data_IF_530601738087
#
_entry.id   IF_530601738087
#
_cell.length_a   1.000
_cell.length_b   1.000
_cell.length_c   1.000
_cell.angle_alpha   90.00
_cell.angle_beta   90.00
_cell.angle_gamma   90.00
#
_symmetry.space_group_name_H-M   'P 1'
#
loop_
_entity.id
_entity.type
_entity.pdbx_description
1 polymer ?
#
# COMPACT_ATOMS: atom_id res chain seq x y z
N UNK A 1 -1.31 7.29 -5.39
CA UNK A 1 -2.93 7.09 -4.69
C UNK A 1 -3.49 6.05 -4.96
N UNK A 2 -4.16 5.90 -4.15
CA UNK A 2 -4.84 4.48 -3.84
C UNK A 2 -6.23 4.67 -4.02
N UNK A 3 -7.42 3.51 -4.22
CA UNK A 3 -9.06 3.01 -4.20
C UNK A 3 -9.10 2.04 -3.54
N UNK A 4 -10.18 2.31 -2.82
CA UNK A 4 -10.40 1.08 -2.20
C UNK A 4 -11.12 -0.25 -2.84
N UNK A 5 -10.63 -1.53 -2.27
CA UNK A 5 -10.93 -2.39 -3.25
C UNK A 5 -12.12 -2.90 -2.82
N UNK A 6 -13.12 -3.27 -3.74
CA UNK A 6 -14.47 -4.35 -4.09
C UNK A 6 -14.33 -5.16 -4.69
N UNK A 7 -15.35 -6.05 -4.60
CA UNK A 7 -15.81 -7.58 -5.27
C UNK A 7 -15.50 -7.31 -6.88
N UNK A 8 -15.50 -5.92 -7.30
CA UNK A 8 -15.75 -6.18 -9.05
C UNK A 8 -13.98 -5.77 -9.60
N UNK A 9 -13.04 -4.93 -8.50
CA UNK A 9 -11.89 -4.93 -8.66
C UNK A 9 -11.02 -6.12 -8.27
N UNK A 10 -11.85 -6.64 -7.61
CA UNK A 10 -10.78 -7.96 -6.79
C UNK A 10 -11.17 -8.88 -8.07
N UNK A 11 -11.86 -9.48 -8.26
CA UNK A 11 -12.59 -10.42 -9.31
C UNK A 11 -11.71 -10.10 -10.60
N UNK A 12 -11.72 -8.74 -10.55
CA UNK A 12 -10.76 -8.66 -12.42
C UNK A 12 -9.37 -8.77 -12.11
N UNK A 13 -8.43 -8.44 -10.59
CA UNK A 13 -7.54 -9.11 -10.55
C UNK A 13 -7.12 -10.40 -9.59
N UNK A 14 -8.42 -11.01 -9.95
CA UNK A 14 -8.48 -12.19 -9.30
C UNK A 14 -7.99 -12.94 -8.40
N UNK A 15 -8.21 -11.83 -7.17
CA UNK A 15 -7.75 -11.52 -6.41
C UNK A 15 -8.14 -12.51 -5.40
N UNK A 16 -8.12 -13.29 -4.30
CA UNK A 16 -8.72 -14.30 -3.20
C UNK A 16 -9.31 -13.45 -2.20
N UNK A 17 -8.69 -12.44 -2.32
CA UNK A 17 -9.51 -11.12 -1.09
C UNK A 17 -10.47 -10.11 -1.47
N UNK A 18 -11.13 -9.04 -0.87
CA UNK A 18 -12.41 -8.52 -1.19
C UNK A 18 -11.97 -6.62 -0.19
N UNK A 19 -11.13 -6.63 0.61
CA UNK A 19 -10.67 -5.75 1.29
C UNK A 19 -9.35 -5.45 0.90
N UNK A 20 -8.94 -4.08 1.06
CA UNK A 20 -7.11 -3.65 0.70
C UNK A 20 -7.91 -2.08 0.34
N UNK A 21 -6.32 -1.87 -0.20
CA UNK A 21 -6.41 -0.69 -1.13
C UNK A 21 -5.42 -1.01 -2.37
N UNK A 22 -5.97 -0.55 -3.71
CA UNK A 22 -4.95 -0.76 -4.98
C UNK A 22 -4.43 0.45 -5.27
N UNK A 23 -3.23 0.70 -5.52
CA UNK A 23 -2.17 1.65 -6.29
C UNK A 23 -2.72 1.81 -7.55
N UNK A 24 -3.16 3.04 -7.55
CA UNK A 24 -3.34 3.27 -9.07
C UNK A 24 -2.39 4.66 -9.55
N UNK A 25 -1.68 5.06 -8.95
CA UNK A 25 -0.71 5.78 -9.00
C UNK A 25 0.04 5.81 -8.00
N UNK A 26 1.85 5.77 -8.43
CA UNK A 26 2.33 6.04 -7.90
C UNK A 26 3.37 7.40 -8.14
N UNK A 27 3.96 8.40 -7.18
CA UNK A 27 4.09 9.39 -7.53
C UNK A 27 6.16 8.92 -7.73
N UNK A 28 6.10 9.37 -8.93
CA UNK A 28 7.77 9.55 -9.20
C UNK A 28 8.94 9.94 -8.19
N UNK A 29 10.00 9.58 -7.56
CA UNK A 29 10.80 9.43 -6.47
C UNK A 29 9.96 9.92 -5.38
N UNK A 30 9.04 8.96 -5.05
CA UNK A 30 8.77 9.23 -3.53
C UNK A 30 8.96 7.91 -3.05
N UNK A 31 8.93 7.42 -1.45
CA UNK A 31 9.46 6.63 -0.67
C UNK A 31 8.91 5.80 -1.31
N UNK A 32 7.39 5.72 -1.71
CA UNK A 32 7.24 4.58 -2.42
C UNK A 32 7.28 3.96 -3.94
N UNK A 33 7.95 5.04 -4.80
CA UNK A 33 8.79 4.42 -5.97
C UNK A 33 9.99 3.94 -5.70
N UNK A 34 10.14 4.49 -5.00
CA UNK A 34 11.96 3.95 -4.29
C UNK A 34 11.91 2.74 -3.58
N UNK A 35 10.69 2.22 -2.74
CA UNK A 35 10.54 0.85 -2.18
C UNK A 35 9.75 -0.10 -3.38
N UNK A 36 9.89 0.33 -4.68
CA UNK A 36 9.43 -0.83 -5.64
C UNK A 36 7.77 -0.72 -5.83
N UNK A 37 6.99 0.32 -5.04
CA UNK A 37 5.77 -0.16 -4.98
C UNK A 37 5.60 0.33 -6.62
N UNK A 38 4.37 -0.35 -7.43
CA UNK A 38 3.66 0.15 -8.46
C UNK A 38 2.53 0.38 -8.47
N UNK A 39 1.64 0.71 -9.62
CA UNK A 39 0.04 0.46 -10.06
C UNK A 39 0.04 -0.74 -9.94
N UNK A 40 -0.90 -1.26 -9.66
CA UNK A 40 -1.78 -2.81 -9.30
C UNK A 40 -1.29 -3.89 -8.29
N UNK A 41 -0.78 -3.01 -7.21
CA UNK A 41 -0.32 -3.48 -6.01
C UNK A 41 -1.58 -3.18 -5.54
N UNK A 42 -1.98 -4.07 -4.71
CA UNK A 42 -2.90 -4.22 -3.36
C UNK A 42 -2.25 -4.21 -2.00
N UNK A 43 -2.85 -3.27 -1.42
CA UNK A 43 -2.33 -2.95 0.01
C UNK A 43 -3.22 -3.52 0.83
N UNK A 44 -2.53 -5.26 1.42
CA UNK A 44 -3.47 -5.58 2.45
C UNK A 44 -2.87 -5.07 3.86
N UNK A 45 -1.32 -5.01 4.45
CA UNK A 45 -0.92 -4.90 5.34
C UNK A 45 -0.25 -3.89 5.53
N UNK A 46 0.14 -3.15 6.82
CA UNK A 46 1.35 -2.00 7.08
C UNK A 46 1.83 -2.21 8.63
N UNK A 47 3.03 -2.86 8.93
CA UNK A 47 3.20 -3.02 10.19
C UNK A 47 2.94 -4.04 10.50
N UNK A 48 2.02 -5.11 9.95
CA UNK A 48 1.27 -6.15 10.24
C UNK A 48 0.03 -5.75 11.02
N UNK A 49 -0.53 -4.52 10.80
CA UNK A 49 -1.75 -3.87 10.28
C UNK A 49 -3.05 -4.08 9.43
N UNK A 50 -3.95 -4.85 9.29
CA UNK A 50 -4.37 -4.94 7.92
C UNK A 50 -5.37 -3.81 7.22
N UNK A 51 -4.93 -3.35 6.25
CA UNK A 51 -5.56 -2.47 5.52
C UNK A 51 -6.67 -2.72 5.05
N UNK A 52 -8.31 -2.37 4.88
CA UNK A 52 -8.88 -2.39 4.51
C UNK A 52 -9.39 -1.35 3.85
N UNK A 53 -8.95 0.01 3.95
CA UNK A 53 -9.43 1.01 2.92
C UNK A 53 -8.21 1.95 3.06
N UNK A 54 -7.87 2.89 1.71
CA UNK A 54 -6.85 3.64 1.54
C UNK A 54 -6.99 4.92 2.73
N UNK A 55 -8.28 5.54 3.69
CA UNK A 55 -8.47 6.00 4.30
C UNK A 55 -7.12 5.89 5.94
N UNK A 56 -7.61 4.42 6.25
CA UNK A 56 -6.21 4.18 6.99
C UNK A 56 -5.22 4.19 6.72
N UNK A 57 -4.55 3.66 5.66
CA UNK A 57 -2.89 4.08 5.40
C UNK A 57 -2.73 5.62 5.29
N UNK A 58 -3.39 6.34 4.90
CA UNK A 58 -3.22 7.81 5.52
C UNK A 58 -3.12 8.27 6.49
N UNK A 59 -4.01 7.58 7.40
CA UNK A 59 -4.56 8.08 8.98
C UNK A 59 -2.77 7.07 9.77
N UNK A 60 -2.41 6.04 9.21
CA UNK A 60 -0.84 5.13 9.61
C UNK A 60 -0.26 6.35 9.42
N UNK A 61 0.04 6.53 8.46
CA UNK A 61 1.27 7.60 7.84
C UNK A 61 1.19 8.79 8.74
N UNK A 62 -0.24 9.57 8.62
CA UNK A 62 -0.14 10.52 9.91
C UNK A 62 0.08 10.40 11.11
N UNK A 63 0.01 8.89 11.61
CA UNK A 63 0.24 8.89 12.87
C UNK A 63 2.39 8.63 13.21
N UNK A 64 2.93 7.73 12.26
CA UNK A 64 3.90 7.34 11.93
C UNK A 64 4.45 8.43 11.50
N UNK A 65 4.76 10.05 12.05
CA UNK A 65 5.05 11.23 11.81
C UNK A 65 7.11 11.13 11.84
N UNK A 66 7.57 10.25 12.93
CA UNK A 66 8.57 9.79 13.03
C UNK A 66 9.53 9.93 11.42
N UNK A 67 10.43 10.86 11.11
CA UNK A 67 11.41 10.76 10.05
C UNK A 67 12.58 9.56 10.32
N UNK A 68 12.37 8.81 9.35
CA UNK A 68 13.37 7.55 9.31
C UNK A 68 12.59 6.29 10.03
N UNK A 69 11.39 6.10 10.21
CA UNK A 69 10.64 5.23 10.56
C UNK A 69 10.59 4.23 9.20
N UNK A 70 11.25 2.75 9.46
CA UNK A 70 10.88 1.62 8.15
C UNK A 70 9.57 1.41 8.90
N UNK A 71 8.49 1.45 7.36
CA UNK A 71 7.38 0.77 7.12
C UNK A 71 7.22 -0.47 6.75
N UNK A 72 7.03 -1.58 6.90
CA UNK A 72 6.91 -2.92 6.10
C UNK A 72 5.31 -3.17 5.27
N UNK A 73 4.94 -3.21 4.28
CA UNK A 73 3.99 -3.07 3.68
C UNK A 73 3.55 -4.55 2.87
N UNK A 74 2.71 -5.39 3.01
CA UNK A 74 2.26 -5.91 2.57
C UNK A 74 1.58 -6.19 1.37
N UNK A 75 2.22 -6.11 -0.04
CA UNK A 75 1.17 -6.05 -0.99
C UNK A 75 0.96 -7.26 -1.66
N UNK A 76 -0.24 -7.24 -2.71
CA UNK A 76 -0.09 -8.33 -3.68
C UNK A 76 -0.31 -7.82 -5.23
N UNK A 77 0.31 -8.20 -5.46
CA UNK A 77 0.34 -7.98 -6.92
C UNK A 77 0.37 -9.17 -8.11
N UNK A 78 -0.62 -9.19 -8.48
CA UNK A 78 -1.68 -10.56 -9.43
C UNK A 78 -1.60 -12.27 -8.58
N UNK A 79 -1.80 -11.86 -7.40
CA UNK A 79 -1.61 -13.32 -6.72
C UNK A 79 -0.65 -13.40 -5.67
N UNK A 80 0.26 -13.31 -6.05
CA UNK A 80 1.40 -13.12 -5.29
C UNK A 80 2.28 -12.09 -4.33
N UNK A 81 2.29 -12.28 -3.01
CA UNK A 81 2.04 -10.89 -1.79
C UNK A 81 3.66 -10.78 -1.82
N UNK A 82 3.81 -10.09 -1.70
CA UNK A 82 5.06 -8.92 -1.43
C UNK A 82 5.43 -8.28 -0.45
N UNK A 83 6.63 -8.39 0.44
CA UNK A 83 6.69 -7.44 1.93
C UNK A 83 7.66 -6.65 1.26
N UNK A 84 7.49 -5.09 0.92
CA UNK A 84 7.52 -4.03 0.86
C UNK A 84 8.19 -3.15 1.69
N UNK A 85 9.42 -3.12 2.33
CA UNK A 85 9.59 -2.42 3.47
C UNK A 85 10.36 -0.81 2.97
N UNK A 86 10.10 0.14 2.95
CA UNK A 86 10.44 1.78 2.77
C UNK A 86 10.23 2.74 3.97
N UNK A 87 10.98 3.25 3.62
CA UNK A 87 11.55 4.53 4.92
C UNK A 87 10.69 5.83 4.60
N UNK A 88 10.04 6.27 5.49
CA UNK A 88 9.46 7.70 5.73
C UNK A 88 9.93 8.56 5.33
N UNK A 89 10.27 9.08 4.04
CA UNK A 89 11.40 10.28 4.21
C UNK A 89 10.15 11.71 4.11
N UNK A 90 11.06 12.44 4.88
CA UNK A 90 10.55 13.38 5.51
C UNK A 90 10.21 14.63 4.05
N UNK A 91 9.30 14.79 3.68
CA UNK A 91 8.78 15.74 2.05
C UNK A 91 9.24 17.05 3.39
N UNK A 92 10.33 17.65 2.66
CA UNK A 92 10.51 19.37 3.22
C UNK A 92 9.21 20.29 3.26
#
# INVERSE_FOLDING_TARGET
STVKLNPRIASFYRLPIVHGALIVNVEPYSPADNAGLRRGDIIEEIDANKIDSPSQISSYLRKKKTINDRVTVLVNRYGRVYEVPFQMEAHP
#
